data_IF_222233750455
#
_entry.id   IF_222233750455
#
_cell.length_a   1.000
_cell.length_b   1.000
_cell.length_c   1.000
_cell.angle_alpha   90.00
_cell.angle_beta   90.00
_cell.angle_gamma   90.00
#
_symmetry.space_group_name_H-M   'P 1'
#
loop_
_entity.id
_entity.type
_entity.pdbx_description
1 polymer ?
#
# COMPACT_ATOMS: atom_id res chain seq x y z
N UNK A 1 11.78 -8.88 -11.82
CA UNK A 1 10.58 -9.39 -11.52
C UNK A 1 9.60 -9.63 -12.90
N UNK A 2 8.57 -10.21 -12.83
CA UNK A 2 7.73 -10.32 -14.06
C UNK A 2 6.97 -9.16 -14.09
N UNK A 3 6.36 -8.37 -15.46
CA UNK A 3 5.35 -7.88 -15.32
C UNK A 3 3.94 -7.57 -14.07
N UNK A 4 3.62 -8.97 -14.31
CA UNK A 4 2.15 -9.19 -13.62
C UNK A 4 2.79 -8.85 -12.49
N UNK A 5 4.11 -9.60 -11.57
CA UNK A 5 4.62 -9.20 -10.00
C UNK A 5 4.47 -7.92 -9.56
N UNK A 6 4.84 -7.03 -10.28
CA UNK A 6 5.33 -5.87 -10.72
C UNK A 6 4.43 -5.13 -9.98
N UNK A 7 2.94 -4.83 -11.05
CA UNK A 7 1.75 -4.62 -11.12
C UNK A 7 1.17 -4.82 -9.92
N UNK A 8 1.41 -6.25 -9.11
CA UNK A 8 0.70 -6.50 -7.62
C UNK A 8 1.19 -6.20 -6.58
N UNK A 9 2.84 -5.68 -6.81
CA UNK A 9 3.36 -4.92 -5.48
C UNK A 9 2.48 -3.55 -5.61
N UNK A 10 2.66 -2.73 -6.95
CA UNK A 10 1.96 -1.32 -6.83
C UNK A 10 0.90 -1.38 -6.23
N UNK A 11 0.06 -2.35 -7.11
CA UNK A 11 -1.45 -2.03 -6.32
C UNK A 11 -1.72 -2.63 -4.80
N UNK A 12 -0.78 -3.38 -3.89
CA UNK A 12 -0.60 -3.54 -2.81
C UNK A 12 -0.69 -2.39 -1.71
N UNK A 13 0.67 -1.53 -2.78
CA UNK A 13 1.46 -0.54 -1.77
C UNK A 13 0.09 0.68 -1.73
N UNK A 14 -0.34 0.67 -3.11
CA UNK A 14 -1.49 1.83 -2.95
C UNK A 14 -2.67 1.55 -2.05
N UNK A 15 -3.42 0.33 -1.70
CA UNK A 15 -4.05 0.19 -0.86
C UNK A 15 -3.89 -0.15 0.56
N UNK A 16 -2.33 -0.35 1.00
CA UNK A 16 -1.80 0.37 2.34
C UNK A 16 -1.62 1.55 2.39
N UNK A 17 -1.86 2.37 1.47
CA UNK A 17 -1.09 4.00 1.48
C UNK A 17 -2.56 4.78 2.01
N UNK A 18 -4.20 3.96 0.75
CA UNK A 18 -5.15 4.47 1.12
C UNK A 18 -5.02 4.44 2.13
N UNK A 19 -4.95 2.99 3.11
CA UNK A 19 -5.59 2.75 4.23
C UNK A 19 -4.68 3.41 5.39
N UNK A 20 -3.40 3.84 5.25
CA UNK A 20 -2.76 4.49 5.69
C UNK A 20 -3.55 6.28 6.40
N UNK A 21 -3.84 6.54 4.93
CA UNK A 21 -4.84 8.11 5.03
C UNK A 21 -6.06 7.83 5.54
N UNK A 22 -6.32 6.81 5.84
CA UNK A 22 -8.10 6.36 6.35
C UNK A 22 -8.03 6.21 7.98
N UNK A 23 -6.66 5.96 8.22
CA UNK A 23 -6.23 5.42 9.67
C UNK A 23 -6.95 6.41 10.89
N UNK A 24 -7.21 7.29 10.19
CA UNK A 24 -7.24 8.93 11.74
C UNK A 24 -9.07 8.40 11.80
N UNK A 25 -9.51 7.96 10.56
CA UNK A 25 -11.18 8.02 10.55
C UNK A 25 -11.75 6.90 11.39
N UNK A 26 -10.78 6.08 11.33
CA UNK A 26 -11.21 4.22 12.20
C UNK A 26 -10.18 3.28 11.78
N UNK A 27 -10.55 2.13 12.08
CA UNK A 27 -9.82 0.67 11.80
C UNK A 27 -9.66 0.88 10.31
N UNK A 28 -8.71 0.29 10.04
CA UNK A 28 -8.30 -0.45 8.03
C UNK A 28 -8.02 -1.62 7.73
N UNK A 29 -8.57 -2.06 9.44
CA UNK A 29 -7.91 -3.92 9.13
C UNK A 29 -8.90 -4.35 8.52
N UNK A 30 -9.00 -4.05 6.67
CA UNK A 30 -9.88 -4.79 6.31
C UNK A 30 -9.37 -5.99 5.42
N UNK A 31 -10.34 -6.12 4.40
CA UNK A 31 -9.74 -7.25 3.74
C UNK A 31 -9.06 -7.41 2.52
N UNK A 32 -8.81 -6.37 2.03
CA UNK A 32 -8.16 -5.49 0.90
C UNK A 32 -6.89 -5.14 1.78
N UNK A 33 -6.31 -4.79 2.68
CA UNK A 33 -5.38 -4.72 3.41
C UNK A 33 -4.50 -6.01 3.29
N UNK A 34 -5.24 -7.14 4.25
CA UNK A 34 -5.17 -8.02 4.36
C UNK A 34 -4.56 -9.04 3.58
N UNK A 35 -5.00 -8.90 2.18
CA UNK A 35 -4.79 -9.20 0.50
C UNK A 35 -3.53 -8.86 0.33
N UNK A 36 -3.02 -7.45 0.43
CA UNK A 36 -2.37 -6.50 0.10
C UNK A 36 -0.95 -7.24 1.08
N UNK A 37 -1.41 -7.02 2.25
CA UNK A 37 0.15 -7.50 3.00
C UNK A 37 0.45 -8.93 2.54
N UNK A 38 -0.64 -10.04 1.90
CA UNK A 38 -0.37 -11.14 1.94
C UNK A 38 0.41 -11.30 0.34
N UNK A 39 0.50 -10.19 -0.43
CA UNK A 39 0.67 -10.32 -1.84
C UNK A 39 2.51 -9.55 -1.67
N UNK A 40 2.53 -8.78 -0.40
CA UNK A 40 3.97 -8.39 -0.10
C UNK A 40 4.87 -8.76 0.43
N UNK A 41 4.02 -10.49 1.29
CA UNK A 41 5.41 -11.22 2.16
C UNK A 41 6.17 -12.12 0.55
N UNK A 42 6.17 -11.97 -0.59
CA UNK A 42 7.22 -12.83 -1.07
C UNK A 42 8.53 -11.66 -1.51
N UNK A 43 8.25 -10.37 -1.10
CA UNK A 43 9.02 -9.70 -1.65
C UNK A 43 9.58 -8.52 -0.12
N UNK A 44 8.90 -9.10 0.80
CA UNK A 44 9.27 -8.54 1.90
C UNK A 44 10.67 -9.59 3.45
N UNK A 45 11.79 -9.81 2.94
CA UNK A 45 12.47 -10.09 4.01
C UNK A 45 12.15 -10.68 5.37
N UNK A 46 11.78 -9.24 6.09
CA UNK A 46 11.24 -9.34 7.21
C UNK A 46 9.86 -9.10 7.41
N UNK A 47 9.43 -9.80 7.91
CA UNK A 47 8.05 -10.22 7.85
C UNK A 47 7.35 -8.98 9.04
N UNK A 48 7.84 -8.74 10.52
CA UNK A 48 7.59 -7.99 11.17
C UNK A 48 7.04 -6.74 10.63
N UNK A 49 7.35 -5.30 9.68
CA UNK A 49 6.75 -4.45 9.15
C UNK A 49 4.88 -4.96 8.98
N UNK A 50 5.34 -6.29 7.92
CA UNK A 50 3.36 -6.71 7.68
C UNK A 50 2.37 -7.04 8.42
N UNK A 51 3.30 -8.07 9.53
CA UNK A 51 2.80 -8.15 10.90
C UNK A 51 1.84 -6.69 11.96
N UNK A 52 2.73 -5.64 11.91
CA UNK A 52 2.68 -4.84 12.95
C UNK A 52 2.00 -3.93 12.43
N UNK A 53 1.95 -3.79 10.98
CA UNK A 53 0.77 -2.69 9.96
C UNK A 53 -0.22 -3.51 10.41
N UNK A 54 -0.43 -5.04 10.06
CA UNK A 54 -2.02 -5.60 10.62
C UNK A 54 -2.47 -5.38 11.89
N UNK A 55 -1.57 -5.26 12.97
CA UNK A 55 -1.78 -5.16 14.05
C UNK A 55 -2.44 -3.51 14.56
N UNK A 56 -1.67 -3.13 14.23
CA UNK A 56 -2.09 -1.24 13.81
C UNK A 56 -2.74 -0.76 13.16
N UNK A 57 -3.57 -1.66 12.55
CA UNK A 57 -5.05 -1.22 11.53
C UNK A 57 -5.89 -1.70 12.16
N UNK A 58 -6.18 -2.78 13.18
CA UNK A 58 -6.94 -2.63 13.91
C UNK A 58 -6.87 -2.45 15.39
N UNK A 59 -6.55 -1.59 15.91
CA UNK A 59 -6.06 -0.96 17.11
C UNK A 59 -7.41 0.31 16.95
N UNK A 60 -8.04 0.61 18.10
CA UNK A 60 -9.25 1.35 18.68
C UNK A 60 -8.70 3.06 18.49
N UNK A 61 -7.53 3.10 19.07
CA UNK A 61 -6.79 3.98 19.87
C UNK A 61 -6.32 4.93 18.08
N UNK A 62 -7.14 6.09 18.10
CA UNK A 62 -6.50 6.80 16.66
C UNK A 62 -4.84 6.95 16.63
N UNK A 63 -4.29 7.24 17.71
CA UNK A 63 -2.67 7.85 18.06
C UNK A 63 -2.11 6.69 17.67
N UNK A 64 -2.26 5.40 18.51
CA UNK A 64 -1.09 4.28 18.25
C UNK A 64 -1.74 3.97 16.86
N UNK A 65 -3.04 3.98 16.40
CA UNK A 65 -3.40 3.38 14.77
C UNK A 65 -2.35 4.31 13.71
N UNK A 66 -2.80 5.14 13.81
CA UNK A 66 -2.26 6.31 12.85
C UNK A 66 -0.60 6.05 12.76
N UNK A 67 -0.04 6.40 14.21
CA UNK A 67 1.81 6.06 14.38
C UNK A 67 1.98 4.69 13.61
N UNK A 68 1.20 3.68 14.19
CA UNK A 68 1.60 1.91 13.90
C UNK A 68 1.74 2.33 12.31
N UNK A 69 0.39 2.22 11.69
CA UNK A 69 0.47 1.98 10.26
C UNK A 69 1.15 2.61 9.69
N UNK A 70 1.59 3.96 9.67
CA UNK A 70 2.82 5.01 9.61
C UNK A 70 4.09 4.30 9.45
N UNK A 71 4.62 3.89 10.58
CA UNK A 71 5.91 3.27 11.10
C UNK A 71 5.61 1.86 10.08
N UNK A 72 4.90 1.29 10.06
CA UNK A 72 5.04 0.03 9.46
C UNK A 72 4.51 -0.15 8.30
N UNK A 73 4.44 1.18 7.45
CA UNK A 73 4.29 0.96 6.34
C UNK A 73 5.82 1.62 5.69
N UNK A 74 6.33 2.51 6.43
CA UNK A 74 7.73 2.88 5.99
C UNK A 74 8.70 1.34 6.05
N UNK A 75 8.44 0.81 7.23
CA UNK A 75 9.34 -0.90 7.45
C UNK A 75 9.14 -1.50 5.92
N UNK A 76 7.89 -1.73 5.35
CA UNK A 76 7.48 -2.19 4.15
C UNK A 76 8.03 -1.56 2.77
N UNK A 77 7.52 -0.03 2.73
CA UNK A 77 8.78 0.41 1.68
C UNK A 77 10.26 0.33 1.82
N UNK A 78 10.52 0.31 2.38
CA UNK A 78 12.25 0.67 2.80
C UNK A 78 12.93 -1.08 2.29
N UNK A 79 11.83 -2.43 2.47
CA UNK A 79 12.31 -3.48 2.00
C UNK A 79 12.06 -3.82 0.76
N UNK A 80 10.80 -3.00 0.15
CA UNK A 80 10.69 -3.44 -1.19
C UNK A 80 11.40 -2.74 -1.93
N UNK A 81 12.35 -1.62 -1.64
CA UNK A 81 12.98 -0.62 -2.46
C UNK A 81 14.37 -1.65 -2.44
N UNK A 82 14.56 -2.34 -0.77
CA UNK A 82 15.98 -2.53 -1.11
C UNK A 82 15.86 -4.09 -2.07
N UNK A 83 15.19 -4.67 -1.93
CA UNK A 83 14.71 -5.85 -2.70
C UNK A 83 14.65 -5.40 -4.58
N UNK A 84 14.48 -3.99 -4.47
CA UNK A 84 14.17 -3.57 -6.40
C UNK A 84 12.64 -4.07 -6.51
N UNK A 85 11.96 -4.45 -5.80
CA UNK A 85 10.09 -4.96 -5.88
C UNK A 85 9.58 -3.66 -6.36
N UNK A 86 10.14 -2.03 -5.33
CA UNK A 86 9.57 -1.44 -5.51
C UNK A 86 10.78 -0.17 -5.89
N UNK A 87 11.12 0.28 -6.72
CA UNK A 87 11.93 1.33 -7.47
C UNK A 87 11.15 2.58 -7.11
N UNK A 88 11.81 3.66 -6.85
CA UNK A 88 10.92 5.29 -6.90
C UNK A 88 9.60 5.56 -7.62
N UNK A 89 8.84 5.66 -7.02
CA UNK A 89 7.82 5.74 -7.86
C UNK A 89 7.74 6.68 -9.10
N UNK A 90 7.57 6.15 -10.56
CA UNK A 90 7.39 6.68 -11.56
C UNK A 90 6.72 6.41 -12.11
N UNK A 91 5.54 7.98 -11.61
CA UNK A 91 4.20 8.09 -12.01
C UNK A 91 4.06 7.40 -13.72
N UNK A 92 5.04 7.90 -14.45
CA UNK A 92 5.20 7.63 -15.97
C UNK A 92 4.86 5.76 -16.21
N UNK A 93 5.13 5.22 -15.40
CA UNK A 93 5.57 3.94 -16.27
C UNK A 93 4.25 2.93 -15.96
N UNK A 94 3.11 3.80 -15.59
CA UNK A 94 2.12 2.81 -15.28
C UNK A 94 0.89 4.36 -15.45
N UNK A 95 1.30 5.23 -15.96
CA UNK A 95 0.16 6.03 -16.94
C UNK A 95 -0.70 4.85 -17.39
N UNK A 96 -1.96 4.64 -17.99
CA UNK A 96 -2.48 4.40 -18.82
C UNK A 96 -2.21 4.61 -20.76
N UNK A 97 -1.81 4.04 -21.47
CA UNK A 97 -1.36 4.73 -22.29
C UNK A 97 -2.77 5.42 -23.33
N UNK A 98 -3.32 4.98 -22.68
CA UNK A 98 -5.01 5.56 -23.04
C UNK A 98 -5.58 6.49 -22.52
N UNK A 99 -5.42 7.70 -22.74
CA UNK A 99 -5.94 9.14 -22.44
C UNK A 99 -7.33 8.82 -21.90
N UNK A 100 -8.13 8.11 -22.61
CA UNK A 100 -9.64 8.60 -21.94
C UNK A 100 -9.68 7.22 -20.62
N UNK A 101 -8.79 6.23 -20.19
CA UNK A 101 -9.11 5.47 -19.12
C UNK A 101 -8.17 6.30 -18.07
N UNK A 102 -7.35 6.89 -18.51
CA UNK A 102 -6.45 7.86 -17.66
C UNK A 102 -7.20 9.20 -16.81
N UNK A 103 -8.41 9.41 -17.08
CA UNK A 103 -9.05 10.67 -16.91
C UNK A 103 -10.37 9.86 -16.25
N UNK A 104 -10.85 8.65 -16.23
CA UNK A 104 -11.68 8.05 -15.57
C UNK A 104 -11.44 7.60 -14.28
N UNK A 105 -9.83 7.16 -14.07
CA UNK A 105 -9.74 7.18 -13.30
C UNK A 105 -9.47 8.27 -11.53
N UNK A 106 -8.82 9.43 -12.82
CA UNK A 106 -9.04 10.70 -11.95
C UNK A 106 -9.83 11.15 -11.43
N UNK A 107 -11.04 11.55 -11.95
CA UNK A 107 -12.43 12.02 -11.41
C UNK A 107 -12.98 11.54 -10.46
N UNK A 108 -12.82 9.56 -10.39
CA UNK A 108 -13.13 8.80 -8.96
C UNK A 108 -12.61 9.23 -7.92
N UNK A 109 -11.14 9.69 -7.77
CA UNK A 109 -10.85 10.44 -6.19
C UNK A 109 -10.78 11.62 -5.73
N UNK A 110 -11.79 12.31 -6.69
CA UNK A 110 -11.54 13.64 -6.13
C UNK A 110 -12.96 13.85 -5.79
N UNK A 111 -14.20 13.12 -5.82
CA UNK A 111 -15.83 12.94 -5.69
C UNK A 111 -15.80 12.04 -4.12
N UNK A 112 -15.17 11.40 -3.18
CA UNK A 112 -15.04 10.46 -2.47
C UNK A 112 -14.31 11.64 -0.86
#
# INVERSE_FOLDING_TARGET
MRPHARIIVDLAVEILLSAKGEARLGRVDTVAVRLALRCLLAHCPERWPLASFWEAAGEETELNRTQGVSAAFNGILRQLRRSGAYPEYNPAEYADPDPARAATNRGRIADE
#
